data_IF_176847541700
#
_entry.id   IF_176847541700
#
_cell.length_a   1.000
_cell.length_b   1.000
_cell.length_c   1.000
_cell.angle_alpha   90.00
_cell.angle_beta   90.00
_cell.angle_gamma   90.00
#
_symmetry.space_group_name_H-M   'P 1'
#
loop_
_entity.id
_entity.type
_entity.pdbx_description
1 polymer ?
#
# COMPACT_ATOMS: atom_id res chain seq x y z
N UNK A 1 -13.10 0.08 1.09
CA UNK A 1 -12.74 0.97 0.09
C UNK A 1 -12.77 2.46 1.12
N UNK A 2 -12.36 2.40 2.25
CA UNK A 2 -11.77 3.86 2.86
C UNK A 2 -10.60 4.81 2.35
N UNK A 3 -9.76 3.77 2.00
CA UNK A 3 -8.46 4.19 1.25
C UNK A 3 -8.94 4.61 -0.20
N UNK A 4 -9.59 4.04 -0.84
CA UNK A 4 -10.13 4.50 -2.37
C UNK A 4 -11.04 5.38 -2.28
N UNK A 5 -11.75 6.17 -1.35
CA UNK A 5 -12.51 7.07 -1.00
C UNK A 5 -12.06 8.72 -0.49
N UNK A 6 -10.75 8.35 0.19
CA UNK A 6 -10.17 9.26 0.88
C UNK A 6 -10.24 9.49 2.47
N UNK A 7 -11.94 9.03 2.72
CA UNK A 7 -12.22 9.20 4.16
C UNK A 7 -10.87 8.74 5.50
N UNK A 8 -10.84 7.52 5.36
CA UNK A 8 -9.27 7.18 6.12
C UNK A 8 -8.47 8.65 6.63
N UNK A 9 -7.73 9.45 5.53
CA UNK A 9 -6.84 10.59 6.07
C UNK A 9 -8.05 11.69 6.88
N UNK A 10 -9.09 11.75 6.04
CA UNK A 10 -9.81 12.78 6.75
C UNK A 10 -10.12 12.13 8.76
N UNK A 11 -10.29 10.92 8.43
CA UNK A 11 -11.16 10.64 10.03
C UNK A 11 -9.14 9.86 10.84
N UNK A 12 -8.58 10.04 10.46
CA UNK A 12 -6.89 9.94 11.14
C UNK A 12 -6.50 11.75 11.08
N UNK A 13 -7.14 12.32 10.50
CA UNK A 13 -6.33 13.74 9.91
C UNK A 13 -4.81 13.71 9.73
N UNK A 14 -4.79 13.13 8.73
CA UNK A 14 -3.26 13.24 8.29
C UNK A 14 -3.28 12.86 6.26
N UNK A 15 -2.53 13.74 5.90
CA UNK A 15 -2.45 14.09 4.73
C UNK A 15 -2.93 12.61 3.59
N UNK A 16 -3.66 12.65 2.22
CA UNK A 16 -3.16 11.93 1.49
C UNK A 16 -1.91 10.83 1.11
N UNK A 17 -1.98 9.89 0.80
CA UNK A 17 -0.36 9.32 0.53
C UNK A 17 -0.03 9.33 -0.69
N UNK A 18 1.69 10.01 -0.48
CA UNK A 18 2.46 10.37 -1.58
C UNK A 18 4.07 9.61 -1.63
N UNK A 19 4.18 9.61 -2.64
CA UNK A 19 5.31 8.71 -3.03
C UNK A 19 6.46 9.09 -2.20
N UNK A 20 6.20 10.53 -1.99
CA UNK A 20 7.43 11.05 -1.84
C UNK A 20 7.70 11.37 -0.61
N UNK A 21 6.79 10.77 0.15
CA UNK A 21 7.11 10.94 1.44
C UNK A 21 6.24 10.06 2.54
N UNK A 22 5.29 8.62 1.56
CA UNK A 22 5.35 7.53 2.44
C UNK A 22 5.71 6.32 1.71
N UNK A 23 5.48 5.26 2.75
CA UNK A 23 6.31 3.79 3.00
C UNK A 23 5.91 3.07 3.66
N UNK A 24 5.49 2.10 2.61
CA UNK A 24 4.22 0.87 3.47
C UNK A 24 5.23 -0.63 3.05
N UNK A 25 4.42 -1.45 4.04
CA UNK A 25 4.90 -3.04 4.50
C UNK A 25 3.21 -3.45 4.07
N UNK A 26 3.21 -4.42 3.10
CA UNK A 26 1.65 -5.39 3.20
C UNK A 26 2.21 -6.69 3.53
N UNK A 27 1.57 -6.97 4.80
CA UNK A 27 1.38 -8.39 5.31
C UNK A 27 -0.19 -9.32 5.40
N UNK A 28 -0.47 -10.19 3.97
CA UNK A 28 -1.90 -10.70 4.35
C UNK A 28 -2.27 -11.68 3.98
N UNK A 29 -3.53 -11.94 3.01
CA UNK A 29 -3.67 -13.23 2.51
C UNK A 29 -3.64 -12.55 0.78
N UNK A 30 -3.33 -13.27 -0.03
CA UNK A 30 -3.53 -13.03 -1.27
C UNK A 30 -4.48 -12.36 -1.85
N UNK A 31 -5.82 -12.58 -1.54
CA UNK A 31 -6.67 -11.35 -1.85
C UNK A 31 -6.43 -9.91 -1.57
N UNK A 32 -5.98 -9.33 0.29
CA UNK A 32 -5.58 -8.44 0.53
C UNK A 32 -4.71 -7.73 -0.06
N UNK A 33 -3.66 -8.90 -0.14
CA UNK A 33 -2.14 -8.40 -1.22
C UNK A 33 -2.23 -8.04 -2.46
N UNK A 34 -3.23 -8.13 -3.05
CA UNK A 34 -3.82 -7.75 -4.35
C UNK A 34 -4.31 -6.38 -4.49
N UNK A 35 -5.39 -6.64 -3.69
CA UNK A 35 -5.87 -5.38 -3.64
C UNK A 35 -5.70 -4.20 -2.80
N UNK A 36 -4.08 -4.62 -1.89
CA UNK A 36 -3.84 -3.32 -1.54
C UNK A 36 -2.34 -2.87 -2.23
N UNK A 37 -1.82 -3.94 -3.07
CA UNK A 37 -1.34 -3.13 -4.27
C UNK A 37 -1.59 -2.36 -5.32
N UNK A 38 -2.86 -2.58 -5.67
CA UNK A 38 -3.71 -1.76 -7.14
C UNK A 38 -3.88 -0.65 -6.22
N UNK A 39 -4.58 -0.25 -4.98
CA UNK A 39 -4.49 0.77 -3.96
C UNK A 39 -3.27 2.05 -3.85
N UNK A 40 -2.18 1.00 -3.75
CA UNK A 40 -0.88 1.84 -3.47
C UNK A 40 -0.35 2.26 -4.84
N UNK A 41 -0.20 1.82 -5.90
CA UNK A 41 -0.14 2.23 -7.00
C UNK A 41 -0.86 3.10 -7.68
N UNK A 42 -2.12 2.84 -7.61
CA UNK A 42 -2.95 4.09 -7.63
C UNK A 42 -2.78 5.23 -6.94
N UNK A 43 -1.88 5.01 -5.84
CA UNK A 43 -1.65 6.80 -5.00
C UNK A 43 0.22 6.99 -5.91
N UNK A 44 0.53 6.60 -6.50
CA UNK A 44 1.67 6.57 -7.52
C UNK A 44 3.26 5.78 -6.50
N UNK A 45 2.75 5.01 -5.50
CA UNK A 45 3.90 4.37 -4.97
C UNK A 45 4.04 2.59 -5.91
N UNK A 46 5.40 2.36 -5.98
CA UNK A 46 6.00 1.43 -6.44
C UNK A 46 6.68 -0.06 -5.97
N UNK A 47 6.18 -0.82 -6.14
CA UNK A 47 6.74 -2.00 -5.88
C UNK A 47 7.89 -2.34 -5.55
N UNK A 48 8.99 -1.92 -4.16
CA UNK A 48 10.29 -2.43 -4.53
C UNK A 48 10.68 -4.09 -4.33
N UNK A 49 11.78 -3.97 -4.80
CA UNK A 49 12.86 -5.57 -4.95
C UNK A 49 13.83 -5.25 -4.29
N UNK A 50 14.41 -6.59 -3.60
CA UNK A 50 15.85 -6.30 -3.19
C UNK A 50 16.52 -5.47 -3.96
N UNK A 51 17.09 -5.75 -5.85
CA UNK A 51 17.52 -5.34 -7.05
C UNK A 51 17.02 -3.82 -6.48
N UNK A 52 15.88 -3.30 -6.61
CA UNK A 52 15.60 -1.86 -7.06
C UNK A 52 14.17 -1.45 -5.84
N UNK A 53 15.17 -0.84 -4.65
CA UNK A 53 14.29 -0.37 -3.47
C UNK A 53 13.61 0.63 -4.11
N UNK A 54 12.01 0.47 -3.62
CA UNK A 54 10.87 1.22 -3.97
C UNK A 54 9.57 2.08 -2.79
N UNK A 55 8.62 2.36 -2.94
CA UNK A 55 8.24 2.81 -1.85
C UNK A 55 6.82 1.44 -1.02
N UNK A 56 6.69 0.38 -1.50
CA UNK A 56 6.20 -0.46 -0.97
C UNK A 56 6.63 -1.45 -0.65
N UNK A 57 6.65 -2.67 -0.50
CA UNK A 57 6.67 -4.03 -0.50
C UNK A 57 5.63 -4.95 -0.02
N UNK A 58 5.43 -6.22 -0.62
CA UNK A 58 4.49 -7.19 0.01
C UNK A 58 4.86 -8.49 0.46
N UNK A 59 4.31 -9.46 1.23
CA UNK A 59 4.35 -10.62 1.40
C UNK A 59 2.86 -11.39 1.87
N UNK A 60 3.14 -12.59 1.76
CA UNK A 60 2.05 -13.26 2.15
C UNK A 60 2.09 -13.84 3.68
N UNK A 61 1.16 -13.63 4.29
CA UNK A 61 0.87 -13.92 5.83
C UNK A 61 0.90 -15.87 5.91
N UNK A 62 0.01 -16.16 5.00
CA UNK A 62 -0.14 -17.71 4.84
C UNK A 62 -0.30 -18.21 3.84
N UNK A 63 -0.18 -19.39 3.32
CA UNK A 63 -0.47 -20.04 2.27
C UNK A 63 -1.25 -21.00 2.45
N UNK A 64 -2.68 -21.07 1.75
CA UNK A 64 -3.55 -22.00 1.95
C UNK A 64 -4.27 -22.26 0.88
#
# INVERSE_FOLDING_TARGET
>A
DLLRSGQIFEDLGVPPIAAEADRAMVCGSMGLNTDLKEILEGFGLREGANSEPAEYVVEKAFVG
#
